data_IF_394612702750
#
_entry.id   IF_394612702750
#
_cell.length_a   1.000
_cell.length_b   1.000
_cell.length_c   1.000
_cell.angle_alpha   90.00
_cell.angle_beta   90.00
_cell.angle_gamma   90.00
#
_symmetry.space_group_name_H-M   'P 1'
#
loop_
_entity.id
_entity.type
_entity.pdbx_description
1 polymer ?
#
# COMPACT_ATOMS: atom_id res chain seq x y z
N UNK A 1 -29.32 46.99 -42.76
CA UNK A 1 -28.86 46.02 -42.82
C UNK A 1 -27.56 44.87 -42.30
N UNK A 2 -28.10 44.08 -41.40
CA UNK A 2 -27.24 43.35 -40.73
C UNK A 2 -27.16 41.70 -40.69
N UNK A 3 -26.28 41.69 -41.47
CA UNK A 3 -25.50 40.44 -41.61
C UNK A 3 -24.81 39.75 -40.09
N UNK A 4 -25.49 38.47 -39.82
CA UNK A 4 -25.14 37.56 -39.14
C UNK A 4 -24.14 36.77 -38.91
N UNK A 5 -23.50 36.51 -37.86
CA UNK A 5 -22.46 35.52 -38.09
C UNK A 5 -22.43 34.71 -37.97
N UNK A 6 -21.96 33.43 -39.17
CA UNK A 6 -22.30 32.15 -38.84
C UNK A 6 -20.95 31.62 -37.75
N UNK A 7 -21.78 30.40 -36.69
CA UNK A 7 -21.12 29.85 -35.96
C UNK A 7 -20.56 28.54 -36.49
N UNK A 8 -19.61 27.75 -36.45
CA UNK A 8 -20.18 26.48 -36.46
C UNK A 8 -19.72 25.91 -35.19
N UNK A 9 -20.81 25.25 -35.03
CA UNK A 9 -21.41 24.01 -33.92
C UNK A 9 -21.09 23.00 -35.50
N UNK A 10 -20.47 21.35 -34.47
CA UNK A 10 -20.25 20.80 -33.36
C UNK A 10 -19.02 19.76 -33.38
N UNK A 11 -18.48 19.25 -32.10
CA UNK A 11 -18.33 17.82 -32.68
C UNK A 11 -16.59 17.44 -32.09
N UNK A 12 -16.69 16.95 -31.16
CA UNK A 12 -15.47 16.35 -31.04
C UNK A 12 -15.30 15.82 -29.15
N UNK A 13 -16.12 14.67 -29.00
CA UNK A 13 -15.94 13.96 -27.52
C UNK A 13 -14.46 13.34 -27.99
N UNK A 14 -13.50 13.83 -27.98
CA UNK A 14 -11.98 13.70 -28.12
C UNK A 14 -12.03 12.94 -26.93
N UNK A 15 -12.28 11.28 -26.42
CA UNK A 15 -11.59 10.53 -25.73
C UNK A 15 -10.12 11.26 -25.50
N UNK A 16 -9.18 11.80 -24.68
CA UNK A 16 -7.73 11.83 -24.58
C UNK A 16 -6.99 10.21 -24.83
N UNK A 17 -6.27 10.38 -25.96
CA UNK A 17 -5.82 9.09 -26.96
C UNK A 17 -5.00 8.46 -25.49
N UNK A 18 -5.05 7.15 -25.38
CA UNK A 18 -4.43 6.45 -24.20
C UNK A 18 -3.07 6.78 -24.59
N UNK A 19 -2.48 7.20 -23.24
CA UNK A 19 -1.39 7.56 -23.19
C UNK A 19 -0.08 6.86 -23.77
N UNK A 20 -0.43 5.55 -24.22
CA UNK A 20 0.95 5.12 -25.32
C UNK A 20 1.44 5.59 -26.77
N UNK A 21 0.03 6.50 -26.94
CA UNK A 21 -0.10 6.94 -28.59
C UNK A 21 0.59 8.51 -28.40
N UNK A 22 0.46 8.60 -27.10
CA UNK A 22 1.35 9.80 -27.02
C UNK A 22 3.04 10.07 -26.58
N UNK A 23 3.48 8.96 -25.68
CA UNK A 23 4.43 8.58 -25.46
C UNK A 23 5.34 7.98 -27.24
N UNK A 24 4.11 6.89 -28.18
CA UNK A 24 4.69 6.79 -29.59
C UNK A 24 5.19 8.13 -30.30
N UNK A 25 3.95 8.83 -30.30
CA UNK A 25 4.41 10.05 -30.92
C UNK A 25 5.10 11.15 -30.46
N UNK A 26 5.11 11.35 -29.32
CA UNK A 26 6.25 11.80 -28.87
C UNK A 26 7.93 11.07 -29.27
N UNK A 27 8.03 10.10 -28.71
CA UNK A 27 8.83 9.15 -29.67
C UNK A 27 9.56 9.26 -31.67
N UNK A 28 7.95 9.12 -32.24
CA UNK A 28 8.36 9.65 -33.17
C UNK A 28 8.52 10.95 -33.80
N UNK A 29 7.95 11.96 -32.58
CA UNK A 29 8.12 13.61 -33.27
C UNK A 29 9.66 13.37 -32.57
N UNK A 30 10.33 13.17 -31.52
CA UNK A 30 11.81 13.36 -31.14
C UNK A 30 13.06 12.39 -31.83
N UNK A 31 12.43 11.60 -33.48
CA UNK A 31 12.76 10.83 -34.09
C UNK A 31 13.82 12.02 -34.75
N UNK A 32 12.94 12.95 -35.60
CA UNK A 32 13.25 13.90 -36.41
C UNK A 32 13.48 15.25 -35.65
N UNK A 33 13.66 14.97 -34.50
CA UNK A 33 14.79 16.23 -34.04
C UNK A 33 16.01 15.49 -33.68
N UNK A 34 16.89 16.10 -35.10
CA UNK A 34 18.59 15.90 -34.89
C UNK A 34 19.03 17.65 -33.88
N UNK A 35 18.55 17.52 -32.20
CA UNK A 35 19.30 18.62 -32.13
C UNK A 35 20.08 17.71 -30.94
N UNK A 36 21.12 18.08 -30.65
CA UNK A 36 22.17 17.51 -29.31
C UNK A 36 21.73 17.87 -27.75
N UNK A 37 21.07 18.71 -27.86
CA UNK A 37 20.25 18.73 -26.40
C UNK A 37 19.33 17.99 -25.83
N UNK A 38 18.78 17.45 -27.08
CA UNK A 38 17.43 16.63 -26.17
C UNK A 38 17.94 15.40 -26.43
N UNK A 39 19.44 14.44 -27.08
CA UNK A 39 19.19 13.43 -27.26
C UNK A 39 19.80 12.92 -25.56
N UNK A 40 20.29 13.55 -24.56
CA UNK A 40 20.19 12.91 -23.56
C UNK A 40 18.84 12.90 -22.26
N UNK A 41 18.06 13.39 -23.12
CA UNK A 41 16.45 13.35 -22.31
C UNK A 41 15.58 12.41 -22.94
N UNK A 42 16.03 12.33 -24.56
CA UNK A 42 16.23 10.77 -25.25
C UNK A 42 15.95 9.46 -24.81
N UNK A 43 17.81 9.54 -24.24
CA UNK A 43 18.59 8.53 -23.80
C UNK A 43 17.83 8.37 -22.34
N UNK A 44 17.36 9.49 -21.19
CA UNK A 44 17.18 9.17 -19.96
C UNK A 44 15.59 8.23 -20.16
N UNK A 45 14.83 8.94 -21.40
CA UNK A 45 13.15 7.96 -21.02
C UNK A 45 13.39 6.62 -21.74
N UNK A 46 13.86 6.14 -22.73
CA UNK A 46 14.82 5.05 -23.00
C UNK A 46 15.54 4.05 -21.97
N UNK A 47 16.10 4.94 -21.55
CA UNK A 47 16.91 3.74 -20.02
C UNK A 47 15.53 3.48 -19.19
N UNK A 48 14.66 4.61 -18.88
CA UNK A 48 13.49 4.70 -18.08
C UNK A 48 12.58 3.62 -18.29
N UNK A 49 12.39 3.67 -19.55
CA UNK A 49 11.54 2.66 -20.52
C UNK A 49 11.73 1.27 -19.78
N UNK A 50 13.05 1.02 -20.96
CA UNK A 50 13.64 -0.34 -20.49
C UNK A 50 13.91 -0.74 -18.66
N UNK A 51 14.08 0.33 -17.98
CA UNK A 51 14.31 -0.25 -16.59
C UNK A 51 12.54 -1.04 -16.22
N UNK A 52 11.30 -0.01 -16.42
CA UNK A 52 10.50 -0.55 -16.28
C UNK A 52 9.36 -1.92 -17.01
N UNK A 53 10.18 -2.19 -17.98
CA UNK A 53 9.95 -3.22 -18.38
C UNK A 53 10.96 -4.82 -17.96
N UNK A 54 11.76 -3.81 -17.78
CA UNK A 54 12.55 -4.84 -16.63
C UNK A 54 11.86 -5.18 -15.55
N UNK A 55 11.59 -4.02 -15.03
CA UNK A 55 10.58 -4.24 -13.17
C UNK A 55 9.18 -5.29 -13.64
N UNK A 56 8.43 -5.00 -15.09
CA UNK A 56 7.19 -5.57 -15.30
C UNK A 56 7.72 -7.11 -15.64
N UNK A 57 8.86 -7.16 -16.10
CA UNK A 57 9.45 -8.87 -16.25
C UNK A 57 9.74 -9.64 -15.28
N UNK A 58 10.15 -8.96 -14.17
CA UNK A 58 10.82 -9.73 -12.39
C UNK A 58 9.13 -10.41 -11.68
N UNK A 59 8.69 -11.63 -11.80
CA UNK A 59 7.78 -12.38 -11.33
C UNK A 59 7.90 -11.61 -9.39
N UNK A 60 6.59 -11.66 -9.31
CA UNK A 60 6.20 -10.86 -8.16
C UNK A 60 7.32 -12.23 -7.12
N UNK A 61 7.92 -12.14 -5.80
CA UNK A 61 7.96 -12.51 -4.49
C UNK A 61 7.48 -13.25 -4.12
N UNK A 62 5.99 -12.80 -2.97
CA UNK A 62 5.28 -13.37 -2.66
C UNK A 62 4.22 -12.55 -2.73
N UNK A 63 2.68 -12.78 -2.75
CA UNK A 63 1.83 -12.16 -3.23
C UNK A 63 0.75 -12.28 -1.43
N UNK A 64 0.98 -11.93 -0.63
CA UNK A 64 0.52 -12.11 0.76
C UNK A 64 -1.02 -11.14 0.83
N UNK A 65 -1.65 -11.80 1.97
CA UNK A 65 -2.95 -10.93 2.34
C UNK A 65 -2.70 -9.71 2.78
N UNK A 66 -3.94 -8.69 2.41
CA UNK A 66 -3.51 -7.07 3.34
C UNK A 66 -3.58 -7.86 4.91
N UNK A 67 -4.68 -8.79 4.85
CA UNK A 67 -4.70 -8.64 6.51
C UNK A 67 -3.37 -9.29 7.26
N UNK A 68 -2.81 -10.45 6.02
CA UNK A 68 -1.00 -10.88 6.76
C UNK A 68 -0.01 -9.91 6.78
N UNK A 69 -0.26 -8.74 5.84
CA UNK A 69 0.62 -7.60 5.84
C UNK A 69 0.12 -6.44 6.89
N UNK A 70 -1.40 -6.35 7.40
CA UNK A 70 -1.64 -5.75 8.93
C UNK A 70 -0.86 -6.02 9.64
N UNK A 71 -1.64 -7.68 10.38
CA UNK A 71 -1.23 -8.36 11.30
C UNK A 71 0.39 -7.97 11.55
N UNK A 72 1.45 -7.92 10.65
CA UNK A 72 2.72 -7.79 10.66
C UNK A 72 2.88 -7.00 10.84
N UNK A 73 2.22 -6.02 10.85
CA UNK A 73 2.28 -3.79 11.16
C UNK A 73 2.98 -3.40 9.87
N UNK A 74 2.72 -4.63 8.54
CA UNK A 74 3.68 -3.34 7.44
C UNK A 74 2.61 -2.45 7.16
N UNK A 75 1.00 -3.08 7.45
CA UNK A 75 -0.10 -1.75 6.56
C UNK A 75 -0.31 -1.80 8.34
N UNK A 76 -0.58 -0.24 8.37
CA UNK A 76 -1.60 0.71 9.07
C UNK A 76 -2.90 -0.35 9.25
N UNK A 77 -3.48 -0.06 10.27
CA UNK A 77 -4.89 -0.43 10.61
C UNK A 77 -5.69 0.52 9.46
N UNK A 78 -5.24 1.79 9.48
CA UNK A 78 -6.44 2.70 8.19
C UNK A 78 -6.13 2.08 6.71
N UNK A 79 -4.86 1.99 6.28
CA UNK A 79 -4.57 1.73 4.88
C UNK A 79 -5.13 0.30 4.87
N UNK A 80 -5.01 -0.85 5.75
CA UNK A 80 -5.95 -1.91 5.70
C UNK A 80 -6.96 -1.96 5.21
N UNK A 81 -7.69 -0.85 6.48
CA UNK A 81 -9.50 -0.83 6.27
C UNK A 81 -9.91 -0.42 5.28
N UNK A 82 -9.01 0.49 4.56
CA UNK A 82 -9.35 1.22 3.46
C UNK A 82 -9.33 0.44 2.15
N UNK A 83 -8.20 -0.60 2.03
CA UNK A 83 -7.82 -1.40 1.15
C UNK A 83 -8.89 -2.64 1.11
N UNK A 84 -9.22 -2.75 2.14
CA UNK A 84 -9.86 -4.34 1.96
C UNK A 84 -11.28 -3.81 1.52
N UNK A 85 -11.62 -2.31 1.64
CA UNK A 85 -13.10 -1.66 0.99
C UNK A 85 -13.01 -1.36 -0.33
N UNK A 86 -11.69 -1.15 -0.75
CA UNK A 86 -11.83 -0.65 -2.46
C UNK A 86 -11.57 -2.57 -2.60
N UNK A 87 -10.81 -3.25 -2.28
CA UNK A 87 -10.54 -4.24 -3.28
C UNK A 87 -11.90 -5.24 -3.11
N UNK A 88 -12.47 -5.64 -2.31
CA UNK A 88 -14.05 -6.14 -2.54
C UNK A 88 -13.70 -7.15 -1.66
N UNK A 89 -13.57 -6.91 -0.28
CA UNK A 89 -14.02 -8.33 0.86
C UNK A 89 -15.36 -8.73 1.09
N UNK A 90 -16.00 -9.57 0.69
CA UNK A 90 -17.08 -10.01 1.84
C UNK A 90 -16.59 -10.39 3.15
N UNK A 91 -17.17 -9.41 4.35
CA UNK A 91 -16.86 -9.37 5.49
C UNK A 91 -17.86 -10.68 6.27
N UNK A 92 -18.27 -11.88 5.46
CA UNK A 92 -18.53 -12.89 5.96
C UNK A 92 -17.75 -14.21 5.09
N UNK A 93 -16.72 -13.90 4.64
CA UNK A 93 -15.60 -14.39 4.09
C UNK A 93 -14.37 -15.07 5.09
N UNK A 94 -13.85 -16.22 4.80
CA UNK A 94 -12.99 -16.57 5.61
C UNK A 94 -11.54 -15.58 6.02
N UNK A 95 -10.82 -15.94 6.76
CA UNK A 95 -9.86 -15.45 6.71
C UNK A 95 -8.63 -15.71 6.09
N UNK A 96 -8.47 -16.58 5.34
CA UNK A 96 -7.79 -16.73 4.10
C UNK A 96 -8.25 -16.02 2.86
N UNK A 97 -9.41 -15.43 2.73
CA UNK A 97 -10.07 -14.94 1.26
C UNK A 97 -9.85 -13.51 1.19
N UNK A 98 -9.31 -12.89 2.30
CA UNK A 98 -8.98 -11.56 2.49
C UNK A 98 -8.02 -11.29 0.81
N UNK A 99 -8.54 -10.17 0.26
CA UNK A 99 -7.80 -9.56 -0.75
C UNK A 99 -6.42 -9.53 -0.65
N UNK A 100 -5.36 -10.11 -1.52
CA UNK A 100 -4.15 -9.77 -1.99
C UNK A 100 -3.25 -8.95 -2.44
N UNK A 101 -2.03 -8.20 -1.77
CA UNK A 101 -1.67 -7.41 -2.23
C UNK A 101 -1.74 -7.00 -3.73
N UNK A 102 -1.42 -8.19 -4.43
CA UNK A 102 -1.43 -7.98 -6.12
C UNK A 102 -3.07 -7.09 -6.21
N UNK A 103 -3.76 -7.72 -5.89
CA UNK A 103 -5.09 -7.35 -5.61
C UNK A 103 -5.44 -5.56 -5.37
N UNK A 104 -4.86 -4.85 -4.34
CA UNK A 104 -4.23 -3.83 -4.16
C UNK A 104 -3.49 -3.20 -5.25
N UNK A 105 -2.36 -3.67 -6.06
CA UNK A 105 -1.64 -2.90 -6.77
C UNK A 105 -2.38 -2.68 -8.10
N UNK A 106 -3.09 -3.75 -8.40
CA UNK A 106 -3.86 -3.57 -10.19
C UNK A 106 -5.18 -2.25 -9.86
N UNK A 107 -5.31 -1.46 -7.96
CA UNK A 107 -6.25 -0.65 -8.37
C UNK A 107 -5.75 0.48 -9.10
N UNK A 108 -5.99 1.30 -10.02
CA UNK A 108 -5.53 2.58 -10.12
C UNK A 108 -5.77 3.70 -9.10
N UNK A 109 -4.35 4.32 -9.15
CA UNK A 109 -4.38 5.53 -7.62
C UNK A 109 -4.58 6.25 -7.82
N UNK A 110 -5.45 7.08 -8.86
CA UNK A 110 -6.75 7.45 -8.90
C UNK A 110 -7.75 7.40 -8.45
N UNK A 111 -8.08 5.69 -8.29
CA UNK A 111 -9.14 5.30 -7.67
C UNK A 111 -9.12 4.85 -5.80
N UNK A 112 -7.78 4.86 -5.59
CA UNK A 112 -7.01 4.82 -4.20
C UNK A 112 -7.35 6.12 -3.91
N UNK A 113 -6.96 7.16 -4.19
CA UNK A 113 -6.86 8.83 -3.58
C UNK A 113 -8.53 9.58 -3.57
N UNK A 114 -9.26 8.86 -4.65
CA UNK A 114 -10.74 9.23 -4.61
C UNK A 114 -11.24 8.21 -3.79
N UNK A 115 -11.04 7.38 -2.68
CA UNK A 115 -11.50 6.36 -1.50
C UNK A 115 -11.53 7.50 -0.44
N UNK A 116 -12.67 7.76 0.17
CA UNK A 116 -13.12 8.07 1.64
C UNK A 116 -11.79 7.29 2.43
N UNK A 117 -10.90 8.14 3.71
CA UNK A 117 -9.79 7.71 4.40
C UNK A 117 -8.77 7.03 3.33
N UNK A 118 -8.60 6.93 2.29
CA UNK A 118 -7.04 6.82 1.99
C UNK A 118 -6.11 7.64 1.04
N UNK A 119 -5.04 7.99 1.85
CA UNK A 119 -4.68 8.94 1.97
C UNK A 119 -3.03 9.09 1.37
N UNK A 120 -2.29 9.95 0.98
CA UNK A 120 -1.61 9.58 0.56
C UNK A 120 -0.38 8.77 1.19
N UNK A 121 -0.22 9.03 3.16
CA UNK A 121 0.26 8.90 3.88
C UNK A 121 0.47 6.60 3.41
N UNK A 122 -1.62 6.32 3.36
CA UNK A 122 -1.78 5.19 2.98
C UNK A 122 -0.93 4.48 1.82
N UNK A 123 -1.19 5.20 0.82
CA UNK A 123 -0.44 4.68 -0.42
C UNK A 123 0.87 4.89 -0.88
N UNK A 124 1.92 5.61 0.51
CA UNK A 124 3.39 5.35 0.30
C UNK A 124 3.26 4.21 1.25
N UNK A 125 2.76 3.23 2.05
CA UNK A 125 2.38 2.43 3.36
C UNK A 125 2.53 1.37 1.42
N UNK A 126 1.48 1.62 1.12
CA UNK A 126 1.06 0.49 -0.01
C UNK A 126 1.98 0.10 -1.01
N UNK A 127 2.94 1.30 -0.92
CA UNK A 127 4.12 1.32 -2.44
C UNK A 127 5.09 0.96 -1.73
N UNK A 128 5.05 0.77 -0.37
CA UNK A 128 6.66 0.38 0.02
C UNK A 128 6.06 -0.86 0.34
N UNK A 129 4.64 -1.62 0.43
CA UNK A 129 4.59 -3.01 0.56
C UNK A 129 4.79 -3.72 -0.48
N UNK A 130 4.29 -2.67 -1.79
CA UNK A 130 4.45 -3.52 -3.78
C UNK A 130 6.13 -3.82 -3.59
N UNK A 131 7.21 -3.03 -2.85
CA UNK A 131 8.25 -2.71 -3.54
C UNK A 131 8.71 -3.98 -2.56
N UNK A 132 8.49 -3.78 -1.94
CA UNK A 132 9.12 -5.17 -0.81
C UNK A 132 8.78 -6.72 -1.30
N UNK A 133 7.49 -6.54 -1.63
CA UNK A 133 7.36 -8.23 -2.29
C UNK A 133 7.51 -8.10 -4.03
N UNK A 134 7.91 -7.32 -4.39
CA UNK A 134 7.89 -7.28 -6.29
C UNK A 134 6.77 -7.18 -6.63
N UNK A 135 5.71 -5.95 -6.12
CA UNK A 135 4.51 -5.60 -6.95
C UNK A 135 4.82 -4.59 -7.17
N UNK A 136 4.21 -3.93 -8.51
CA UNK A 136 4.33 -2.59 -8.96
C UNK A 136 3.11 -2.12 -8.93
N UNK A 137 2.78 -0.54 -8.49
CA UNK A 137 1.69 -0.05 -8.95
C UNK A 137 1.23 0.60 -10.09
N UNK A 138 -0.20 1.13 -9.96
CA UNK A 138 -0.71 1.24 -11.48
C UNK A 138 -0.90 2.86 -11.61
N UNK A 139 -0.32 3.69 -12.35
CA UNK A 139 -0.62 4.79 -12.57
C UNK A 139 -1.46 5.40 -13.90
N UNK A 140 -2.16 6.49 -14.34
CA UNK A 140 -2.81 6.52 -15.49
C UNK A 140 -1.15 6.81 -16.37
N UNK A 141 -1.04 5.77 -17.24
CA UNK A 141 -0.07 6.22 -18.52
C UNK A 141 1.24 5.63 -17.94
N UNK A 142 1.41 4.40 -16.88
CA UNK A 142 2.67 3.96 -16.47
C UNK A 142 2.55 3.04 -15.00
N UNK A 143 3.76 3.38 -14.51
CA UNK A 143 4.19 2.60 -13.38
C UNK A 143 3.85 3.83 -12.46
N UNK A 144 3.84 3.46 -11.35
CA UNK A 144 3.60 4.69 -10.07
C UNK A 144 5.27 4.37 -9.46
N UNK A 145 5.67 5.62 -9.61
CA UNK A 145 7.41 5.76 -8.93
C UNK A 145 7.10 6.70 -7.99
N UNK A 146 7.06 6.42 -6.49
CA UNK A 146 7.23 6.98 -5.38
C UNK A 146 8.53 7.76 -5.46
N UNK A 147 8.83 9.12 -4.88
CA UNK A 147 9.91 9.85 -4.38
C UNK A 147 10.69 9.09 -3.48
N UNK A 148 12.37 9.13 -3.74
CA UNK A 148 12.96 8.07 -2.99
C UNK A 148 12.66 8.73 -1.33
N UNK A 149 12.35 10.17 -1.24
CA UNK A 149 11.78 10.88 0.01
C UNK A 149 10.73 10.51 0.41
N UNK A 150 9.51 10.01 0.12
CA UNK A 150 8.74 9.67 0.27
C UNK A 150 8.50 8.29 0.82
N UNK A 151 9.32 7.20 0.11
CA UNK A 151 9.59 6.23 0.39
C UNK A 151 10.53 6.31 1.49
N UNK A 152 11.25 6.78 1.66
CA UNK A 152 12.51 6.88 3.25
C UNK A 152 11.06 7.37 4.31
N UNK A 153 10.75 8.45 3.76
CA UNK A 153 9.50 8.88 5.45
C UNK A 153 8.80 8.12 5.07
N UNK A 154 7.72 7.33 4.58
CA UNK A 154 7.06 6.33 4.91
C UNK A 154 7.46 4.87 5.61
N UNK A 155 8.50 4.84 5.60
CA UNK A 155 9.70 3.69 6.38
C UNK A 155 10.17 4.13 7.42
N UNK A 156 10.19 5.29 7.85
CA UNK A 156 10.31 5.90 9.36
C UNK A 156 9.36 5.55 9.94
N UNK A 157 7.92 6.21 9.29
CA UNK A 157 6.91 6.12 10.18
C UNK A 157 6.13 4.51 10.52
N UNK A 158 6.64 3.84 9.24
CA UNK A 158 6.58 2.18 9.77
C UNK A 158 7.15 1.93 10.96
N UNK A 159 8.60 2.75 11.13
CA UNK A 159 9.47 2.07 11.87
C UNK A 159 8.99 2.38 13.02
N UNK A 160 8.86 3.45 13.82
CA UNK A 160 8.22 4.40 14.70
C UNK A 160 6.88 3.64 15.45
N UNK A 161 6.04 3.22 14.11
CA UNK A 161 5.22 2.44 15.00
C UNK A 161 5.27 0.83 15.48
N UNK A 162 5.91 0.34 14.62
CA UNK A 162 6.49 -1.09 14.65
C UNK A 162 7.40 -0.81 16.03
N UNK A 163 8.10 0.09 16.53
CA UNK A 163 8.62 0.03 17.79
C UNK A 163 7.47 0.69 19.15
N UNK A 164 6.66 1.55 18.74
CA UNK A 164 5.36 1.50 19.83
C UNK A 164 4.27 0.37 19.86
N UNK A 165 4.59 -0.78 19.27
CA UNK A 165 3.65 -1.38 19.27
C UNK A 165 4.28 -2.38 19.66
N UNK A 166 5.85 -2.71 19.48
CA UNK A 166 6.29 -3.64 20.50
C UNK A 166 6.54 -3.53 21.78
N UNK A 167 7.01 -2.00 22.41
CA UNK A 167 6.62 -1.77 23.60
C UNK A 167 5.45 -2.25 24.51
N UNK A 168 4.39 -2.29 23.83
CA UNK A 168 2.99 -2.32 24.23
C UNK A 168 2.73 -4.11 23.99
N UNK A 169 3.04 -4.72 23.17
CA UNK A 169 2.91 -5.80 22.84
C UNK A 169 4.01 -6.62 24.11
N UNK A 170 5.09 -6.36 24.05
CA UNK A 170 6.35 -6.66 25.59
C UNK A 170 5.47 -6.59 26.83
N UNK A 171 4.62 -5.13 27.39
CA UNK A 171 3.79 -5.01 28.16
C UNK A 171 2.67 -6.03 28.40
N UNK A 172 1.80 -6.58 27.15
CA UNK A 172 0.68 -7.05 27.01
C UNK A 172 1.29 -8.51 27.71
N UNK A 173 2.29 -8.83 27.27
CA UNK A 173 3.08 -10.25 27.10
C UNK A 173 3.16 -10.27 28.80
N UNK A 174 4.09 -9.11 29.13
CA UNK A 174 4.04 -9.55 30.96
C UNK A 174 2.96 -10.06 31.81
N UNK A 175 2.04 -9.06 31.45
CA UNK A 175 0.70 -9.32 32.48
C UNK A 175 0.13 -10.24 31.84
N UNK A 176 -0.09 -10.89 30.69
CA UNK A 176 -0.24 -12.28 30.69
C UNK A 176 0.57 -13.23 31.61
N UNK A 177 2.16 -13.36 31.41
CA UNK A 177 2.58 -14.36 32.13
C UNK A 177 2.57 -13.97 34.18
N UNK A 178 2.31 -12.70 33.89
CA UNK A 178 2.03 -12.71 35.44
C UNK A 178 0.55 -12.98 36.10
N UNK A 179 -0.94 -13.06 35.13
CA UNK A 179 -1.82 -13.36 35.34
C UNK A 179 -1.71 -15.28 35.30
N UNK A 180 -1.26 -16.12 33.98
CA UNK A 180 -1.44 -17.30 34.12
C UNK A 180 -0.27 -17.77 35.58
N UNK A 181 0.61 -16.96 35.87
CA UNK A 181 1.56 -17.70 36.82
C UNK A 181 1.39 -18.04 37.93
N UNK A 182 0.49 -16.39 38.55
CA UNK A 182 -0.02 -16.17 39.77
C UNK A 182 -1.54 -16.59 40.28
N UNK A 183 -2.15 -16.97 38.93
CA UNK A 183 -3.64 -17.30 38.01
C UNK A 183 -4.81 -16.18 38.97
N UNK A 184 -4.29 -14.91 38.43
CA UNK A 184 -4.91 -13.82 38.57
C UNK A 184 -6.24 -13.89 37.57
N UNK A 185 -7.30 -13.41 38.40
CA UNK A 185 -8.77 -13.01 37.91
C UNK A 185 -8.37 -11.91 36.99
N UNK A 186 -9.10 -11.40 36.15
CA UNK A 186 -8.51 -9.97 34.97
C UNK A 186 -9.25 -8.76 35.85
N UNK A 187 -9.99 -8.67 36.99
CA UNK A 187 -10.11 -8.14 38.06
C UNK A 187 -8.99 -7.63 38.79
N UNK A 188 -8.36 -8.55 39.74
CA UNK A 188 -7.25 -8.32 40.26
C UNK A 188 -6.32 -8.03 39.70
N UNK A 189 -5.95 -8.39 38.66
CA UNK A 189 -4.84 -8.50 37.73
C UNK A 189 -4.61 -6.28 37.35
N UNK A 190 -6.15 -5.97 37.20
CA UNK A 190 -6.43 -4.68 36.76
C UNK A 190 -6.23 -4.00 37.86
N UNK A 191 -6.73 -4.11 38.87
CA UNK A 191 -6.52 -3.43 40.59
C UNK A 191 -4.92 -3.32 40.70
N UNK A 192 -4.70 -3.82 40.43
CA UNK A 192 -2.50 -4.42 41.02
C UNK A 192 -2.43 -2.93 39.87
N UNK A 193 -2.61 -3.14 38.68
CA UNK A 193 -1.71 -2.41 37.67
C UNK A 193 -2.43 -0.88 37.66
N UNK A 194 -3.50 -0.65 38.39
CA UNK A 194 -4.34 0.80 38.52
C UNK A 194 -5.07 1.09 37.41
N UNK A 195 -5.64 0.00 36.66
CA UNK A 195 -6.10 -0.15 34.85
C UNK A 195 -7.99 -0.69 35.38
N UNK A 196 -8.39 -0.45 34.51
CA UNK A 196 -10.10 -0.62 34.69
C UNK A 196 -9.53 -2.34 33.79
N UNK A 197 -10.46 -3.27 34.57
CA UNK A 197 -10.51 -4.60 33.91
C UNK A 197 -10.74 -4.84 32.66
N UNK A 198 -11.86 -4.10 32.11
CA UNK A 198 -12.76 -4.84 31.07
C UNK A 198 -11.77 -4.59 29.42
N UNK A 199 -11.43 -3.20 29.85
CA UNK A 199 -10.27 -2.80 28.74
C UNK A 199 -8.89 -3.45 28.50
N UNK A 200 -8.76 -4.09 29.77
CA UNK A 200 -7.48 -4.97 30.49
C UNK A 200 -7.55 -6.18 29.26
N UNK A 201 -8.84 -6.93 29.92
CA UNK A 201 -9.08 -8.12 29.32
C UNK A 201 -9.12 -7.99 27.71
N UNK A 202 -10.18 -7.20 27.34
CA UNK A 202 -9.91 -6.62 25.58
C UNK A 202 -8.68 -6.89 25.28
N UNK A 203 -7.36 -6.22 25.46
CA UNK A 203 -6.52 -6.12 24.97
C UNK A 203 -5.64 -7.35 25.14
N UNK A 204 -5.73 -7.93 26.53
CA UNK A 204 -4.93 -8.94 26.32
C UNK A 204 -5.82 -10.28 25.73
N UNK A 205 -6.72 -10.27 26.08
CA UNK A 205 -7.58 -11.14 24.42
C UNK A 205 -6.51 -11.31 22.88
N UNK A 206 -7.25 -9.87 22.80
CA UNK A 206 -6.74 -9.79 21.11
C UNK A 206 -5.32 -9.53 20.89
N UNK A 207 -4.04 -9.51 21.84
CA UNK A 207 -2.75 -9.92 21.85
C UNK A 207 -3.23 -11.28 21.79
N UNK A 208 -3.59 -12.08 22.64
CA UNK A 208 -3.32 -13.86 22.22
C UNK A 208 -3.36 -14.13 21.29
N UNK A 209 -4.72 -13.64 20.88
CA UNK A 209 -5.49 -14.06 19.58
C UNK A 209 -3.99 -13.64 18.26
N UNK A 210 -3.58 -12.76 18.68
CA UNK A 210 -2.84 -12.05 17.73
C UNK A 210 -1.89 -12.90 17.96
N UNK A 211 -1.07 -13.37 18.97
CA UNK A 211 0.06 -14.08 18.97
C UNK A 211 -0.20 -15.64 18.25
N UNK A 212 -1.26 -16.33 18.64
CA UNK A 212 -1.35 -17.51 17.66
C UNK A 212 -2.02 -17.17 16.42
N UNK A 213 -2.68 -16.64 15.79
CA UNK A 213 -2.19 -16.10 14.12
C UNK A 213 -1.01 -16.04 13.78
N UNK A 214 0.12 -15.12 14.57
CA UNK A 214 1.25 -14.88 13.81
C UNK A 214 2.17 -16.09 13.96
N UNK A 215 2.01 -17.27 15.17
CA UNK A 215 2.41 -18.34 15.37
C UNK A 215 1.96 -19.38 14.12
N UNK A 216 1.04 -19.26 13.24
CA UNK A 216 0.18 -19.99 12.67
C UNK A 216 0.43 -19.76 11.20
N UNK A 217 0.82 -18.25 10.60
CA UNK A 217 0.70 -17.27 9.62
C UNK A 217 1.80 -16.88 9.58
N UNK A 218 3.10 -17.43 9.14
CA UNK A 218 4.77 -16.74 8.87
C UNK A 218 4.37 -15.43 7.83
N UNK A 219 4.42 -14.55 7.85
CA UNK A 219 4.71 -13.88 6.68
C UNK A 219 5.91 -14.28 5.80
N UNK A 220 5.36 -14.11 4.72
CA UNK A 220 6.54 -14.42 3.57
C UNK A 220 7.52 -13.78 3.70
N UNK A 221 8.62 -14.13 3.11
CA UNK A 221 9.78 -13.07 3.07
C UNK A 221 10.05 -12.52 1.87
N UNK A 222 10.14 -11.04 2.30
CA UNK A 222 10.21 -9.74 1.31
C UNK A 222 11.75 -9.47 1.26
N UNK A 223 12.08 -8.36 0.06
CA UNK A 223 13.19 -7.89 -0.15
C UNK A 223 14.09 -7.65 1.00
N UNK A 224 12.97 -6.60 1.65
CA UNK A 224 13.75 -5.56 3.06
C UNK A 224 14.19 -6.65 4.36
N UNK A 225 14.06 -8.06 3.95
CA UNK A 225 14.05 -8.63 5.09
C UNK A 225 14.86 -9.94 5.11
N UNK A 226 15.67 -9.62 3.81
CA UNK A 226 16.96 -10.92 3.35
C UNK A 226 18.14 -10.56 3.91
#
# INVERSE_FOLDING_TARGET
MASTPVTPRANGNSTPPPSEFLIERLENLLADVETPDIAPLIEALMRRRAAIDEQRSKPPLADPSLYLLHQWGILSLRCFNSLRHICGHDPEADLLDYPKLSDAARVPIRKLLDSPNFHRASLMELALAADDYGHVLRERGGLFEPSAKDMEAARDARAARLHKDQQRWHMLSLLLHERDGERLSWTELALRHGRSARPLRIALQEHQKLMLFQASNALPPGRSRG
#
